data_IF_505274003967
#
_entry.id   IF_505274003967
#
_cell.length_a   1.000
_cell.length_b   1.000
_cell.length_c   1.000
_cell.angle_alpha   90.00
_cell.angle_beta   90.00
_cell.angle_gamma   90.00
#
_symmetry.space_group_name_H-M   'P 1'
#
loop_
_entity.id
_entity.type
_entity.pdbx_description
1 polymer ?
#
# COMPACT_ATOMS: atom_id res chain seq x y z
N UNK A 1 21.10 -21.88 13.67
CA UNK A 1 19.87 -21.17 13.59
C UNK A 1 19.06 -22.49 12.20
N UNK A 2 17.72 -23.23 12.61
CA UNK A 2 16.87 -23.33 10.63
C UNK A 2 16.71 -21.97 10.60
N UNK A 3 16.67 -22.37 8.84
CA UNK A 3 16.44 -21.42 7.91
C UNK A 3 14.59 -21.46 7.85
N UNK A 4 13.66 -22.58 8.74
CA UNK A 4 12.56 -22.55 9.09
C UNK A 4 12.35 -21.34 10.04
N UNK A 5 12.54 -20.84 11.01
CA UNK A 5 12.46 -19.84 12.10
C UNK A 5 12.65 -18.76 11.47
N UNK A 6 13.56 -18.28 10.72
CA UNK A 6 13.12 -17.05 9.96
C UNK A 6 12.42 -16.87 8.90
N UNK A 7 12.01 -18.07 8.54
CA UNK A 7 11.03 -17.19 6.89
C UNK A 7 9.79 -17.73 7.77
N UNK A 8 9.48 -18.60 8.97
CA UNK A 8 8.17 -18.11 9.80
C UNK A 8 7.88 -16.38 10.21
N UNK A 9 9.32 -16.53 10.79
CA UNK A 9 9.20 -14.68 11.34
C UNK A 9 8.95 -13.78 9.88
N UNK A 10 9.33 -13.69 8.94
CA UNK A 10 9.05 -13.05 7.78
C UNK A 10 7.47 -13.40 7.18
N UNK A 11 7.23 -14.64 7.39
CA UNK A 11 5.75 -14.85 7.39
C UNK A 11 4.72 -14.21 8.05
N UNK A 12 5.10 -14.24 9.76
CA UNK A 12 4.23 -13.37 10.59
C UNK A 12 4.77 -11.97 10.41
N UNK A 13 5.96 -11.64 10.32
CA UNK A 13 5.68 -10.28 9.84
C UNK A 13 4.90 -9.57 8.68
N UNK A 14 4.88 -10.26 8.01
CA UNK A 14 3.73 -9.54 6.55
C UNK A 14 2.56 -8.65 7.01
N UNK A 15 1.76 -8.62 8.14
CA UNK A 15 1.01 -7.73 8.34
C UNK A 15 1.68 -6.88 9.73
N UNK A 16 2.67 -6.54 9.88
CA UNK A 16 3.11 -6.04 10.50
C UNK A 16 4.08 -4.88 10.23
N UNK A 17 3.63 -4.27 9.15
CA UNK A 17 4.41 -3.13 8.76
C UNK A 17 4.92 -2.21 9.13
N UNK A 18 4.86 -1.45 10.10
CA UNK A 18 4.84 -0.24 11.41
C UNK A 18 6.36 -1.03 11.76
N UNK A 19 5.93 -2.16 12.77
CA UNK A 19 7.41 -2.98 13.52
C UNK A 19 8.02 -3.15 12.34
N UNK A 20 8.00 -3.64 11.31
CA UNK A 20 9.16 -3.58 10.20
C UNK A 20 9.98 -2.57 9.71
N UNK A 21 9.11 -1.23 9.91
CA UNK A 21 9.82 -0.16 9.62
C UNK A 21 10.71 0.36 10.35
N UNK A 22 10.28 0.19 12.05
CA UNK A 22 11.00 0.40 13.29
C UNK A 22 11.71 0.10 13.07
N UNK A 23 11.93 -1.62 13.16
CA UNK A 23 13.14 -2.23 13.35
C UNK A 23 14.36 -2.17 12.07
N UNK A 24 13.75 -1.55 10.76
CA UNK A 24 14.76 -1.24 10.14
C UNK A 24 15.55 0.32 10.28
N UNK A 25 14.61 1.19 10.96
CA UNK A 25 15.24 1.89 11.70
C UNK A 25 16.22 1.86 13.10
N UNK A 26 15.57 0.96 12.95
CA UNK A 26 17.14 0.32 14.82
C UNK A 26 18.00 -0.57 14.31
N UNK A 27 18.07 -1.08 12.96
CA UNK A 27 19.01 -1.79 12.26
C UNK A 27 19.83 -1.00 10.97
N UNK A 28 19.91 0.45 11.04
CA UNK A 28 20.12 1.27 10.62
C UNK A 28 20.19 1.26 8.80
N UNK A 29 19.41 0.31 8.30
CA UNK A 29 18.72 0.29 7.05
C UNK A 29 18.55 1.97 6.04
N UNK A 30 19.39 2.44 5.38
CA UNK A 30 19.27 3.40 4.13
C UNK A 30 18.08 3.33 3.76
N UNK A 31 17.54 2.51 3.20
CA UNK A 31 16.53 2.05 1.80
C UNK A 31 15.72 1.18 2.65
N UNK A 32 14.37 0.80 1.88
CA UNK A 32 13.43 0.33 2.17
C UNK A 32 12.40 0.25 0.90
N UNK A 33 11.87 -1.35 0.44
CA UNK A 33 11.08 -0.88 -0.62
C UNK A 33 10.37 -2.30 0.24
N UNK A 34 8.73 -1.53 0.27
CA UNK A 34 7.63 -2.68 0.15
C UNK A 34 7.36 -2.72 -0.92
N UNK A 35 6.81 -4.32 -1.25
CA UNK A 35 6.03 -4.84 -2.14
C UNK A 35 5.02 -5.67 -2.20
N UNK A 36 3.52 -5.11 -2.02
CA UNK A 36 2.54 -6.31 -1.53
C UNK A 36 1.42 -6.09 -2.54
N UNK A 37 0.72 -7.48 -2.44
CA UNK A 37 -0.88 -7.05 -2.60
C UNK A 37 -1.74 -6.25 -1.98
N UNK A 38 -2.27 -5.17 -3.41
CA UNK A 38 -3.54 -4.01 -2.98
C UNK A 38 -3.99 -4.22 -1.73
N UNK A 39 -4.69 -4.88 -1.35
CA UNK A 39 -5.35 -5.82 -0.80
C UNK A 39 -5.17 -5.66 0.82
N UNK A 40 -3.81 -5.25 1.49
CA UNK A 40 -2.99 -5.06 2.28
C UNK A 40 -2.58 -3.72 2.29
N UNK A 41 -1.89 -3.60 1.15
CA UNK A 41 -0.49 -2.09 1.42
C UNK A 41 -2.01 -1.03 1.19
N UNK A 42 -3.12 -0.98 0.43
CA UNK A 42 -4.03 0.12 0.44
C UNK A 42 -4.16 0.48 1.45
N UNK A 43 -4.39 -0.18 2.72
CA UNK A 43 -4.77 0.57 4.20
C UNK A 43 -3.41 0.93 4.71
N UNK A 44 -2.21 1.65 4.23
CA UNK A 44 -0.94 2.69 3.94
C UNK A 44 -1.90 4.01 3.99
N UNK A 45 -2.31 4.08 2.96
CA UNK A 45 -2.84 5.26 2.77
C UNK A 45 -4.09 5.77 3.65
N UNK A 46 -4.60 5.42 4.97
CA UNK A 46 -5.11 5.51 5.84
C UNK A 46 -4.00 5.27 7.15
N UNK A 47 -3.23 5.09 7.06
CA UNK A 47 -1.50 5.18 8.27
C UNK A 47 -2.10 3.99 9.40
N UNK A 48 -2.76 2.62 8.51
CA UNK A 48 -2.86 1.45 9.06
C UNK A 48 -2.08 0.58 8.77
N UNK A 49 -0.78 0.89 10.25
CA UNK A 49 0.42 -0.21 9.95
C UNK A 49 0.09 -1.50 10.11
N UNK A 50 -0.37 -2.06 10.97
CA UNK A 50 -1.17 -3.80 11.05
C UNK A 50 -2.36 -3.59 9.89
N UNK A 51 -1.79 -4.52 8.79
CA UNK A 51 -2.75 -4.61 7.61
C UNK A 51 -3.51 -5.97 8.14
N UNK A 52 -3.71 -6.62 9.12
CA UNK A 52 -4.12 -7.59 9.52
C UNK A 52 -6.07 -7.30 9.82
N UNK A 53 -6.46 -7.67 8.75
CA UNK A 53 -8.17 -7.95 8.80
C UNK A 53 -8.45 -7.57 10.37
N UNK A 54 -8.38 -8.46 11.64
CA UNK A 54 -9.08 -8.12 12.85
C UNK A 54 -8.24 -6.63 13.62
N UNK A 55 -7.46 -6.09 13.09
CA UNK A 55 -6.73 -4.68 13.76
C UNK A 55 -8.09 -4.12 12.64
N UNK A 56 -7.40 -3.69 11.93
CA UNK A 56 -8.68 -2.87 10.96
C UNK A 56 -9.17 -3.25 9.26
N UNK A 57 -10.21 -2.68 8.80
CA UNK A 57 -10.12 -3.13 7.14
C UNK A 57 -10.03 -1.23 6.33
N UNK A 58 -11.02 -0.86 6.35
CA UNK A 58 -11.15 0.29 6.16
C UNK A 58 -10.54 0.41 4.58
N UNK A 59 -10.39 -0.20 3.81
CA UNK A 59 -9.96 -0.34 2.45
C UNK A 59 -11.06 -0.33 1.24
N UNK A 60 -12.38 -0.49 1.51
CA UNK A 60 -13.34 0.11 0.29
C UNK A 60 -13.67 1.52 0.53
N UNK A 61 -13.35 2.32 2.46
CA UNK A 61 -13.63 3.10 3.08
C UNK A 61 -12.80 4.50 1.87
N UNK A 62 -11.72 3.96 1.86
CA UNK A 62 -9.85 4.11 1.48
C UNK A 62 -10.58 4.30 -0.06
N UNK A 63 -10.30 3.61 -0.97
CA UNK A 63 -11.11 3.37 -1.91
C UNK A 63 -12.28 4.63 -2.38
N UNK A 64 -13.14 4.90 -1.51
CA UNK A 64 -14.54 5.69 -1.62
C UNK A 64 -13.96 7.22 -1.09
N UNK A 65 -13.02 7.49 -0.58
CA UNK A 65 -12.77 8.38 -0.04
C UNK A 65 -11.82 9.13 -1.00
N UNK A 66 -10.84 8.77 -1.63
CA UNK A 66 -9.83 9.27 -3.05
C UNK A 66 -10.89 8.97 -4.23
N UNK A 67 -11.82 8.38 -4.30
CA UNK A 67 -13.02 7.76 -5.54
C UNK A 67 -13.55 9.80 -5.82
N UNK A 68 -14.02 9.87 -4.33
CA UNK A 68 -14.41 10.98 -4.55
C UNK A 68 -13.55 12.59 -4.60
N UNK A 69 -12.81 12.23 -3.97
CA UNK A 69 -11.41 13.44 -4.38
C UNK A 69 -11.27 13.73 -5.48
N UNK A 70 -11.34 12.32 -6.65
CA UNK A 70 -11.00 12.12 -8.16
C UNK A 70 -12.57 13.04 -9.00
N UNK A 71 -13.56 12.76 -8.40
CA UNK A 71 -14.53 13.30 -8.84
C UNK A 71 -15.77 12.09 -9.23
N UNK A 72 -15.87 11.03 -8.60
CA UNK A 72 -16.48 10.30 -8.48
C UNK A 72 -18.41 10.78 -8.13
N UNK A 73 -18.90 10.13 -8.63
CA UNK A 73 -20.47 10.52 -8.04
C UNK A 73 -20.41 9.68 -7.16
N UNK A 74 -22.19 9.80 -6.09
CA UNK A 74 -22.11 8.72 -5.36
C UNK A 74 -22.75 7.71 -5.36
N UNK A 75 -23.43 7.27 -7.27
CA UNK A 75 -23.15 6.21 -6.97
C UNK A 75 -22.12 5.48 -6.93
N UNK A 76 -21.38 6.07 -7.68
CA UNK A 76 -19.52 5.24 -8.15
C UNK A 76 -18.66 4.94 -6.26
N UNK A 77 -19.10 6.21 -5.54
CA UNK A 77 -19.33 6.37 -3.74
C UNK A 77 -19.46 4.70 -3.48
N UNK A 78 -20.97 4.74 -3.24
CA UNK A 78 -21.58 3.62 -2.97
C UNK A 78 -21.20 2.18 -3.00
N UNK A 79 -20.92 2.13 -4.51
CA UNK A 79 -20.60 0.90 -5.12
C UNK A 79 -19.28 0.35 -4.72
N UNK A 80 -18.60 1.59 -4.82
CA UNK A 80 -17.04 0.90 -3.83
C UNK A 80 -16.79 0.93 -2.32
N UNK A 81 -18.17 1.23 -1.46
CA UNK A 81 -18.21 1.13 -0.06
C UNK A 81 -19.09 -0.63 0.22
N UNK A 82 -19.69 -0.65 -0.79
CA UNK A 82 -20.38 -1.93 -1.22
C UNK A 82 -19.39 -3.27 -1.36
N UNK A 83 -18.49 -2.74 -2.30
CA UNK A 83 -17.53 -3.81 -2.60
C UNK A 83 -16.86 -5.05 -1.86
N UNK A 84 -16.94 -6.47 -1.89
CA UNK A 84 -16.57 -7.07 -1.11
C UNK A 84 -14.63 -7.27 -1.30
N UNK A 85 -14.16 -7.00 -2.34
CA UNK A 85 -12.45 -6.77 -2.67
C UNK A 85 -12.51 -6.19 -3.11
N UNK A 86 -10.83 -5.42 -2.84
CA UNK A 86 -10.11 -4.83 -3.94
C UNK A 86 -9.89 -4.83 -5.02
N UNK A 87 -10.02 -5.77 -5.77
CA UNK A 87 -10.35 -6.17 -7.07
C UNK A 87 -11.23 -5.73 -7.44
N UNK A 88 -12.75 -5.92 -7.23
CA UNK A 88 -14.06 -5.37 -7.38
C UNK A 88 -14.18 -3.88 -7.32
N UNK A 89 -13.34 -3.41 -6.09
CA UNK A 89 -12.66 -1.80 -6.25
C UNK A 89 -12.59 -1.24 -7.48
N UNK A 90 -11.53 -2.05 -7.96
CA UNK A 90 -10.79 -1.41 -9.33
C UNK A 90 -11.87 -1.82 -10.42
N UNK A 91 -12.52 -2.84 -10.89
CA UNK A 91 -13.51 -2.88 -11.32
C UNK A 91 -14.34 -1.58 -11.75
N UNK A 92 -14.76 -1.40 -10.39
CA UNK A 92 -15.60 -0.57 -10.37
C UNK A 92 -15.31 1.28 -10.78
N UNK A 93 -14.09 1.21 -10.63
CA UNK A 93 -12.98 2.15 -10.57
C UNK A 93 -12.84 2.76 -12.44
N UNK A 94 -12.89 1.43 -13.11
CA UNK A 94 -12.30 0.83 -14.42
C UNK A 94 -13.71 1.58 -15.52
N UNK A 95 -15.02 1.10 -14.68
CA UNK A 95 -16.20 1.30 -15.38
C UNK A 95 -16.35 3.14 -15.21
N UNK A 96 -15.77 3.60 -14.33
CA UNK A 96 -15.70 4.84 -13.89
C UNK A 96 -15.09 5.55 -15.27
N UNK A 97 -13.97 5.55 -15.11
CA UNK A 97 -12.54 5.89 -15.93
C UNK A 97 -11.37 7.08 -14.86
N UNK A 98 -11.82 6.11 -13.80
CA UNK A 98 -11.05 6.59 -12.64
C UNK A 98 -9.69 5.90 -11.66
N UNK A 99 -9.48 4.75 -12.22
CA UNK A 99 -8.28 4.02 -12.06
C UNK A 99 -6.95 4.72 -11.84
N UNK A 100 -7.01 4.82 -13.34
CA UNK A 100 -5.49 5.99 -12.64
C UNK A 100 -5.17 7.04 -11.61
N UNK A 101 -6.39 8.11 -12.03
CA UNK A 101 -6.45 9.09 -10.50
C UNK A 101 -6.14 8.55 -9.48
N UNK A 102 -7.06 7.61 -9.01
CA UNK A 102 -7.51 7.49 -8.00
C UNK A 102 -6.41 6.45 -7.45
N UNK A 103 -5.56 5.54 -7.98
CA UNK A 103 -4.32 4.80 -7.61
C UNK A 103 -3.50 5.92 -7.20
N UNK A 104 -3.09 7.06 -8.74
CA UNK A 104 -2.49 7.87 -7.93
C UNK A 104 -2.22 8.86 -6.77
N UNK A 105 -3.86 8.86 -5.96
CA UNK A 105 -4.43 9.89 -4.95
C UNK A 105 -3.92 8.73 -3.56
N UNK A 106 -4.06 7.58 -4.11
CA UNK A 106 -3.70 6.55 -3.14
C UNK A 106 -2.28 6.14 -2.51
N UNK A 107 -1.35 6.38 -3.60
CA UNK A 107 -0.07 6.14 -3.60
C UNK A 107 0.80 7.12 -2.96
N UNK A 108 -0.18 8.83 -3.25
CA UNK A 108 0.72 9.63 -2.87
C UNK A 108 0.06 9.66 -1.14
N UNK A 109 -1.02 9.01 -0.50
CA UNK A 109 -1.12 8.88 0.53
C UNK A 109 -0.42 8.05 1.28
N UNK A 110 -0.40 6.79 0.94
CA UNK A 110 1.05 5.62 1.17
C UNK A 110 2.15 6.37 1.86
N UNK A 111 2.49 7.16 0.56
CA UNK A 111 3.77 7.70 0.84
C UNK A 111 4.00 8.92 1.74
N UNK A 112 3.21 9.56 2.05
CA UNK A 112 2.79 10.36 3.26
C UNK A 112 3.24 9.38 4.37
N UNK A 113 2.73 8.69 4.50
CA UNK A 113 2.46 7.38 5.76
C UNK A 113 3.89 7.17 6.29
N UNK A 114 4.68 6.65 5.11
CA UNK A 114 5.39 5.33 5.58
C UNK A 114 6.34 6.82 5.50
N UNK A 115 6.77 7.98 5.32
CA UNK A 115 7.72 8.82 5.58
C UNK A 115 7.72 9.61 6.70
N UNK A 116 5.99 9.24 7.40
CA UNK A 116 5.62 9.96 8.72
C UNK A 116 6.25 8.85 9.73
N UNK A 117 6.32 7.59 9.52
CA UNK A 117 6.43 6.08 10.15
C UNK A 117 8.35 6.69 10.39
N UNK A 118 8.96 6.27 8.82
CA UNK A 118 10.33 6.28 8.70
C UNK A 118 10.89 7.89 9.78
N UNK A 119 10.40 8.32 9.82
CA UNK A 119 10.85 9.79 10.56
C UNK A 119 12.05 10.52 10.04
N UNK A 120 12.56 10.46 8.73
CA UNK A 120 14.09 10.44 8.40
C UNK A 120 15.10 9.46 8.21
N UNK A 121 14.65 8.47 9.14
CA UNK A 121 15.70 7.36 9.36
C UNK A 121 16.11 6.62 8.05
N UNK A 122 15.27 6.72 7.06
CA UNK A 122 15.48 5.79 5.65
C UNK A 122 14.69 6.39 4.95
N UNK A 123 15.09 6.28 3.68
CA UNK A 123 14.16 6.25 2.68
C UNK A 123 13.10 4.86 2.04
N UNK A 124 11.96 5.18 2.10
CA UNK A 124 10.72 4.55 1.69
C UNK A 124 10.16 4.28 0.95
N UNK A 125 9.42 3.46 -0.14
CA UNK A 125 8.41 3.00 -0.71
C UNK A 125 7.58 1.74 -0.66
N UNK A 126 6.69 2.05 -1.39
CA UNK A 126 6.26 0.84 -2.14
C UNK A 126 5.49 0.64 -3.04
N UNK A 127 5.37 -1.08 -3.72
CA UNK A 127 4.88 -1.08 -4.83
C UNK A 127 4.07 -1.87 -5.11
N UNK A 128 2.69 -1.90 -5.36
CA UNK A 128 1.16 -2.46 -5.27
C UNK A 128 1.03 -3.24 -6.71
N UNK A 129 0.60 -4.38 -6.35
CA UNK A 129 0.18 -5.04 -7.52
C UNK A 129 -0.80 -6.05 -6.61
N UNK A 130 -2.22 -7.21 -7.50
CA UNK A 130 -2.68 -7.69 -7.38
C UNK A 130 -2.94 -8.83 -8.41
N UNK A 131 -2.95 -9.82 -7.82
CA UNK A 131 -2.90 -11.36 -8.72
C UNK A 131 -3.81 -11.52 -10.37
N UNK A 132 -4.85 -10.80 -10.14
CA UNK A 132 -5.42 -10.79 -11.50
C UNK A 132 -5.04 -9.45 -12.31
N UNK A 133 -4.91 -8.01 -11.75
CA UNK A 133 -4.86 -7.30 -12.75
C UNK A 133 -3.07 -7.08 -13.03
N UNK A 134 -2.00 -7.32 -11.97
CA UNK A 134 -0.56 -6.86 -12.09
C UNK A 134 0.33 -6.14 -11.01
N UNK A 135 0.62 -5.61 -11.92
CA UNK A 135 1.04 -4.37 -11.16
C UNK A 135 0.01 -2.87 -11.40
N UNK A 136 -0.30 -2.61 -10.12
CA UNK A 136 -0.96 -1.07 -10.02
C UNK A 136 -0.50 -0.11 -9.90
N UNK A 137 1.13 0.03 -9.62
CA UNK A 137 1.36 1.53 -9.24
C UNK A 137 2.35 1.46 -7.86
N UNK A 138 3.55 2.50 -8.03
CA UNK A 138 4.31 2.19 -7.13
C UNK A 138 4.41 4.26 -6.24
N UNK A 139 4.90 4.27 -5.30
CA UNK A 139 5.05 5.41 -4.77
C UNK A 139 6.32 6.16 -5.09
N UNK A 140 6.58 7.56 -5.23
CA UNK A 140 7.54 8.28 -5.55
C UNK A 140 8.83 8.03 -4.83
N UNK A 141 8.42 7.60 -3.93
CA UNK A 141 10.29 6.97 -3.37
C UNK A 141 10.72 5.48 -4.08
N UNK A 142 9.58 4.90 -4.15
CA UNK A 142 9.76 3.97 -4.87
C UNK A 142 10.57 3.77 -6.41
N UNK A 143 9.76 4.83 -7.34
CA UNK A 143 10.21 5.01 -8.40
C UNK A 143 12.09 5.31 -8.54
N UNK A 144 11.92 6.09 -7.58
CA UNK A 144 13.81 6.85 -7.54
C UNK A 144 14.34 5.36 -6.75
N UNK A 145 14.34 4.65 -6.06
CA UNK A 145 14.71 3.34 -5.56
C UNK A 145 15.08 2.43 -6.24
N UNK A 146 13.58 2.17 -7.39
CA UNK A 146 14.08 1.41 -8.72
C UNK A 146 15.10 1.70 -9.33
N UNK A 147 14.86 3.01 -9.77
CA UNK A 147 15.85 3.47 -10.89
C UNK A 147 17.00 3.07 -10.09
N UNK A 148 17.62 3.49 -9.11
CA UNK A 148 18.87 3.59 -8.40
C UNK A 148 19.43 2.16 -8.84
N UNK A 149 18.74 1.30 -7.89
CA UNK A 149 19.10 0.22 -8.07
C UNK A 149 19.41 -0.69 -8.81
N UNK A 150 19.00 -0.16 -10.26
CA UNK A 150 18.96 -0.48 -11.80
C UNK A 150 20.03 -0.09 -12.40
N UNK A 151 20.50 1.15 -11.72
CA UNK A 151 21.85 1.55 -12.33
C UNK A 151 23.45 0.85 -11.51
N UNK A 152 23.18 0.59 -10.40
CA UNK A 152 23.81 -0.04 -9.74
C UNK A 152 24.08 -1.60 -9.99
#
# INVERSE_FOLDING_TARGET
PSNSSAASDVYKRQNFIGEALDMAAAEHFAEVLLVGHVGKLVKLAGGIMNTHSRCADCRTELFCAHAALCGADAATCRALMDAATTDACLDILDAAQLREPVMASLLTAIQLHLDRRAAGAFKVGAVLFSNRNGPLGQTKTADTLLKLWKEA
#
